data_IF_261529425631
#
_entry.id   IF_261529425631
#
_cell.length_a   1.000
_cell.length_b   1.000
_cell.length_c   1.000
_cell.angle_alpha   90.00
_cell.angle_beta   90.00
_cell.angle_gamma   90.00
#
_symmetry.space_group_name_H-M   'P 1'
#
loop_
_entity.id
_entity.type
_entity.pdbx_description
1 polymer ?
#
# COMPACT_ATOMS: atom_id res chain seq x y z
N UNK A 1 -36.15 41.88 -31.18
CA UNK A 1 -34.89 41.93 -30.50
C UNK A 1 -35.20 40.91 -29.35
N UNK A 2 -33.89 39.90 -30.13
CA UNK A 2 -33.91 38.79 -29.16
C UNK A 2 -32.39 38.73 -28.44
N UNK A 3 -32.61 38.78 -26.61
CA UNK A 3 -32.12 38.69 -26.15
C UNK A 3 -31.12 37.48 -26.06
N UNK A 4 -29.97 37.90 -25.99
CA UNK A 4 -28.76 36.74 -26.09
C UNK A 4 -28.43 36.36 -24.97
N UNK A 5 -28.09 35.75 -24.36
CA UNK A 5 -27.91 34.89 -23.03
C UNK A 5 -26.30 34.75 -23.03
N UNK A 6 -25.45 35.31 -21.96
CA UNK A 6 -24.45 35.27 -22.12
C UNK A 6 -23.83 33.72 -21.28
N UNK A 7 -23.70 32.81 -21.23
CA UNK A 7 -23.18 31.79 -20.52
C UNK A 7 -21.77 32.09 -19.75
N UNK A 8 -21.77 32.24 -19.06
CA UNK A 8 -20.47 32.48 -18.39
C UNK A 8 -18.89 31.13 -18.22
N UNK A 9 -18.35 31.02 -18.59
CA UNK A 9 -17.53 29.72 -18.60
C UNK A 9 -16.99 29.78 -17.56
N UNK A 10 -17.40 28.08 -17.17
CA UNK A 10 -17.21 27.51 -15.66
C UNK A 10 -15.90 27.70 -15.79
N UNK A 11 -15.38 27.35 -14.93
CA UNK A 11 -13.59 27.15 -14.40
C UNK A 11 -13.56 25.88 -13.76
N UNK A 12 -12.61 25.16 -15.09
CA UNK A 12 -12.52 23.67 -14.69
C UNK A 12 -11.62 23.95 -14.06
N UNK A 13 -11.73 23.16 -12.73
CA UNK A 13 -10.88 22.97 -11.13
C UNK A 13 -9.96 22.19 -11.41
N UNK A 14 -8.48 22.07 -11.76
CA UNK A 14 -7.49 21.26 -12.42
C UNK A 14 -7.85 20.01 -11.25
N UNK A 15 -7.59 18.68 -12.52
CA UNK A 15 -7.32 17.65 -11.67
C UNK A 15 -6.14 17.59 -11.23
N UNK A 16 -5.67 16.78 -10.01
CA UNK A 16 -4.36 16.72 -9.56
C UNK A 16 -3.49 15.56 -10.70
N UNK A 17 -2.64 16.04 -10.63
CA UNK A 17 -2.17 14.59 -11.78
C UNK A 17 -1.89 13.56 -11.54
N UNK A 18 -2.06 12.65 -12.16
CA UNK A 18 -2.51 11.17 -12.14
C UNK A 18 -1.30 11.06 -11.30
N UNK A 19 -0.72 9.99 -10.35
CA UNK A 19 0.67 9.59 -10.10
C UNK A 19 1.14 8.83 -11.17
N UNK A 20 1.78 8.77 -10.95
CA UNK A 20 3.10 7.89 -12.43
C UNK A 20 2.46 6.56 -12.19
N UNK A 21 2.14 6.37 -13.42
CA UNK A 21 1.89 4.85 -14.12
C UNK A 21 3.30 4.00 -13.03
N UNK A 22 2.88 2.79 -12.53
CA UNK A 22 4.21 1.80 -11.88
C UNK A 22 5.07 1.47 -13.08
N UNK A 23 6.42 1.33 -13.30
CA UNK A 23 7.06 0.71 -14.42
C UNK A 23 6.58 -0.72 -14.64
N UNK A 24 6.30 -0.84 -15.89
CA UNK A 24 6.21 -2.25 -16.22
C UNK A 24 7.43 -2.73 -15.88
N UNK A 25 7.66 -4.00 -15.23
CA UNK A 25 8.84 -4.79 -15.00
C UNK A 25 9.00 -6.13 -16.25
N UNK A 26 9.98 -5.27 -17.26
CA UNK A 26 10.47 -6.75 -18.33
C UNK A 26 11.25 -7.93 -17.43
N UNK A 27 10.82 -8.72 -17.66
CA UNK A 27 11.96 -9.94 -16.99
C UNK A 27 13.71 -9.72 -17.81
N UNK A 28 13.53 -10.22 -16.57
CA UNK A 28 15.33 -9.84 -16.20
C UNK A 28 15.37 -11.28 -16.49
N UNK A 29 16.50 -12.26 -17.86
CA UNK A 29 17.20 -13.43 -17.17
C UNK A 29 18.10 -13.58 -16.32
N UNK A 30 17.60 -14.55 -15.25
CA UNK A 30 18.33 -14.99 -14.38
C UNK A 30 20.01 -15.49 -14.46
N UNK A 31 20.53 -14.72 -14.21
CA UNK A 31 21.84 -15.16 -13.62
C UNK A 31 22.40 -15.86 -12.72
N UNK A 32 22.98 -17.48 -12.79
CA UNK A 32 23.09 -18.11 -11.82
C UNK A 32 24.69 -18.43 -11.12
N UNK A 33 24.21 -17.05 -9.64
CA UNK A 33 24.53 -17.21 -8.94
C UNK A 33 25.17 -18.40 -8.12
N UNK A 34 26.12 -19.26 -7.98
CA UNK A 34 26.70 -20.27 -7.48
C UNK A 34 26.99 -19.69 -5.85
N UNK A 35 26.42 -20.96 -5.11
CA UNK A 35 26.89 -20.42 -3.65
C UNK A 35 27.50 -21.46 -3.14
N UNK A 36 28.55 -21.43 -2.97
CA UNK A 36 29.53 -22.25 -2.80
C UNK A 36 30.59 -22.02 -1.32
N UNK A 37 29.43 -21.67 0.07
CA UNK A 37 29.73 -21.56 1.31
C UNK A 37 29.24 -22.07 2.51
N UNK A 38 27.83 -21.82 2.18
CA UNK A 38 26.44 -22.71 3.05
C UNK A 38 26.56 -24.00 3.85
N UNK A 39 27.28 -24.87 2.97
CA UNK A 39 26.45 -26.41 2.53
C UNK A 39 26.94 -26.94 3.93
N UNK A 40 27.63 -26.68 4.53
CA UNK A 40 28.30 -27.10 5.63
C UNK A 40 27.16 -27.33 7.42
N UNK A 41 26.48 -26.56 7.21
CA UNK A 41 25.49 -26.65 8.53
C UNK A 41 24.07 -27.12 7.99
N UNK A 42 23.73 -27.12 6.72
CA UNK A 42 22.10 -28.05 6.53
C UNK A 42 22.38 -29.81 6.11
N UNK A 43 23.68 -30.14 6.22
CA UNK A 43 23.79 -31.56 5.80
C UNK A 43 22.70 -32.27 6.46
N UNK A 44 22.68 -32.20 7.56
CA UNK A 44 21.74 -33.07 9.25
C UNK A 44 20.16 -33.24 8.41
N UNK A 45 19.87 -32.44 8.05
CA UNK A 45 18.41 -32.03 7.58
C UNK A 45 18.39 -32.34 6.27
N UNK A 46 18.89 -32.76 5.23
CA UNK A 46 18.77 -33.37 3.82
C UNK A 46 17.82 -34.38 3.80
N UNK A 47 17.56 -35.63 4.77
CA UNK A 47 16.65 -36.20 4.40
C UNK A 47 15.11 -35.91 3.90
N UNK A 48 14.49 -34.69 5.38
CA UNK A 48 13.57 -34.42 5.30
C UNK A 48 13.17 -32.94 4.05
N UNK A 49 14.25 -32.71 3.86
CA UNK A 49 14.28 -30.95 3.19
C UNK A 49 14.52 -31.93 1.63
N UNK A 50 14.98 -32.99 0.91
CA UNK A 50 15.15 -32.97 -0.10
C UNK A 50 13.38 -33.31 -1.01
N UNK A 51 12.47 -34.04 -0.49
CA UNK A 51 11.22 -34.18 -0.53
C UNK A 51 10.05 -32.76 -0.48
N UNK A 52 10.60 -32.51 0.40
CA UNK A 52 10.14 -31.03 0.56
C UNK A 52 10.33 -30.19 -0.45
N UNK A 53 11.86 -30.22 -0.86
CA UNK A 53 12.68 -29.24 -1.89
C UNK A 53 11.79 -29.51 -3.23
N UNK A 54 11.90 -31.03 -3.91
CA UNK A 54 11.29 -31.38 -5.23
C UNK A 54 9.77 -31.22 -5.38
N UNK A 55 9.12 -31.57 -4.09
CA UNK A 55 7.38 -30.67 -4.27
C UNK A 55 7.49 -29.18 -4.39
N UNK A 56 8.42 -28.33 -4.17
CA UNK A 56 8.47 -27.17 -4.12
C UNK A 56 8.98 -26.58 -5.53
N UNK A 57 10.01 -27.71 -6.02
CA UNK A 57 10.37 -27.22 -7.35
C UNK A 57 9.20 -27.74 -8.42
N UNK A 58 8.78 -28.57 -8.68
CA UNK A 58 7.70 -28.89 -8.91
C UNK A 58 6.02 -28.36 -9.31
N UNK A 59 6.29 -27.59 -7.98
CA UNK A 59 4.83 -26.87 -7.65
C UNK A 59 5.42 -25.36 -8.69
N UNK A 60 6.79 -24.95 -8.23
CA UNK A 60 7.03 -23.76 -9.11
C UNK A 60 7.01 -23.65 -10.40
N UNK A 61 7.41 -24.65 -11.46
CA UNK A 61 7.14 -25.31 -12.19
C UNK A 61 5.85 -25.02 -13.50
N UNK A 62 5.05 -25.82 -12.49
CA UNK A 62 3.80 -25.71 -12.94
C UNK A 62 3.36 -24.45 -12.59
N UNK A 63 3.44 -23.72 -11.88
CA UNK A 63 3.15 -22.20 -12.28
C UNK A 63 3.77 -21.78 -12.66
N UNK A 64 4.90 -21.14 -13.25
CA UNK A 64 5.99 -21.17 -13.88
C UNK A 64 5.35 -21.20 -15.66
N UNK A 65 4.26 -22.76 -15.30
CA UNK A 65 3.78 -22.98 -17.18
C UNK A 65 2.35 -22.23 -17.08
N UNK A 66 1.51 -22.03 -16.10
CA UNK A 66 0.62 -21.24 -16.06
C UNK A 66 0.82 -20.18 -16.25
N UNK A 67 1.88 -18.98 -15.74
CA UNK A 67 2.10 -17.68 -16.55
C UNK A 67 1.08 -16.49 -16.02
N UNK A 68 0.89 -16.96 -14.39
CA UNK A 68 -0.30 -16.69 -14.03
C UNK A 68 0.19 -14.89 -13.57
N UNK A 69 -0.96 -13.71 -13.66
CA UNK A 69 -0.26 -12.29 -13.75
C UNK A 69 -0.48 -11.97 -12.17
N UNK A 70 0.70 -11.03 -11.56
CA UNK A 70 0.54 -10.68 -10.06
C UNK A 70 -1.39 -9.98 -10.25
N UNK A 71 -2.19 -10.27 -9.59
CA UNK A 71 -3.24 -9.25 -8.86
C UNK A 71 -3.14 -8.21 -7.93
N UNK A 72 -1.58 -7.70 -7.90
CA UNK A 72 -1.37 -7.05 -6.99
C UNK A 72 -1.30 -7.20 -5.50
N UNK A 73 -0.81 -5.99 -4.82
CA UNK A 73 -0.63 -6.13 -3.49
C UNK A 73 -1.62 -6.25 -2.47
N UNK A 74 -1.45 -6.88 -1.26
CA UNK A 74 -2.72 -6.53 -0.12
C UNK A 74 -2.79 -5.37 0.34
N UNK A 75 -1.84 -4.23 0.59
CA UNK A 75 -1.83 -2.69 0.31
C UNK A 75 -3.04 -2.58 -0.18
N UNK A 76 -3.03 -2.81 -1.96
CA UNK A 76 -3.83 -1.79 -3.53
C UNK A 76 -5.26 -2.71 -2.95
N UNK A 77 -5.15 -3.64 -1.89
CA UNK A 77 -6.15 -4.75 -2.79
C UNK A 77 -7.37 -3.82 -2.72
N UNK A 78 -8.09 -2.84 -1.80
CA UNK A 78 -9.40 -1.59 -1.95
C UNK A 78 -9.24 -0.53 -2.40
N UNK A 79 -7.82 -0.30 -3.38
CA UNK A 79 -7.61 1.11 -4.20
C UNK A 79 -8.87 1.67 -4.81
N UNK A 80 -8.96 0.70 -5.25
CA UNK A 80 -10.38 1.20 -6.19
C UNK A 80 -11.38 1.70 -5.85
N UNK A 81 -11.84 0.90 -4.44
CA UNK A 81 -13.20 1.66 -3.63
C UNK A 81 -12.55 2.71 -2.85
N UNK A 82 -11.22 2.93 -2.67
CA UNK A 82 -10.91 4.05 -1.89
C UNK A 82 -10.69 5.34 -2.47
N UNK A 83 -10.57 5.08 -3.70
CA UNK A 83 -10.44 6.27 -4.98
C UNK A 83 -11.93 6.90 -5.17
N UNK A 84 -12.82 5.80 -4.94
CA UNK A 84 -14.37 6.69 -5.53
C UNK A 84 -15.21 6.92 -4.14
N UNK A 85 -14.84 6.54 -2.62
CA UNK A 85 -15.31 6.87 -1.84
C UNK A 85 -15.06 9.05 -1.25
N UNK A 86 -16.01 9.44 -1.24
CA UNK A 86 -16.90 10.47 -1.11
C UNK A 86 -16.04 11.16 0.37
N UNK A 87 -15.89 10.73 0.99
CA UNK A 87 -15.12 11.18 2.23
C UNK A 87 -13.97 11.58 2.07
N UNK A 88 -13.07 10.89 0.66
CA UNK A 88 -11.69 11.87 0.19
C UNK A 88 -11.83 12.55 -0.57
N UNK A 89 -12.98 13.29 -0.70
CA UNK A 89 -13.68 14.61 -1.26
C UNK A 89 -14.09 15.61 -0.85
N UNK A 90 -14.73 15.37 0.46
CA UNK A 90 -15.32 16.51 1.93
C UNK A 90 -14.09 17.00 2.41
N UNK A 91 -14.09 18.22 2.73
CA UNK A 91 -13.94 18.68 3.94
C UNK A 91 -14.55 19.91 4.13
N UNK A 92 -14.74 20.51 5.29
CA UNK A 92 -15.45 21.93 6.41
C UNK A 92 -14.12 22.76 6.14
N UNK A 93 -14.79 24.29 5.57
CA UNK A 93 -14.16 25.25 5.83
C UNK A 93 -13.94 25.81 4.43
N UNK A 94 -12.34 26.48 4.22
CA UNK A 94 -11.72 26.85 3.38
C UNK A 94 -10.34 26.42 3.47
N UNK A 95 -9.76 25.76 2.49
CA UNK A 95 -8.81 25.34 1.99
C UNK A 95 -7.65 25.78 0.92
N UNK A 96 -7.07 26.55 1.30
CA UNK A 96 -5.62 27.10 0.11
C UNK A 96 -4.36 26.04 0.20
N UNK A 97 -3.64 25.65 -0.85
CA UNK A 97 -2.61 24.88 -1.21
C UNK A 97 -1.84 25.84 -2.19
N UNK A 98 -0.49 26.13 -1.49
CA UNK A 98 0.24 26.92 -2.86
C UNK A 98 1.53 26.01 -2.80
N UNK A 99 1.59 25.46 -4.00
CA UNK A 99 2.81 24.32 -4.75
C UNK A 99 3.59 25.29 -5.42
N UNK A 100 4.86 25.26 -5.01
CA UNK A 100 5.99 25.17 -5.88
C UNK A 100 6.84 24.31 -6.17
N UNK A 101 6.80 24.21 -7.44
CA UNK A 101 8.02 22.96 -8.17
C UNK A 101 9.25 23.90 -8.05
N UNK A 102 10.77 23.28 -7.46
CA UNK A 102 11.95 24.03 -7.62
C UNK A 102 12.66 23.21 -8.53
N UNK A 103 12.30 21.91 -8.90
CA UNK A 103 12.80 21.33 -9.92
C UNK A 103 11.87 20.21 -10.20
N UNK A 104 12.15 19.98 -11.69
CA UNK A 104 11.49 18.65 -12.39
C UNK A 104 12.36 17.19 -12.40
N UNK A 105 13.55 17.51 -12.71
CA UNK A 105 14.23 16.08 -12.25
C UNK A 105 15.32 16.18 -11.77
N UNK A 106 15.55 15.11 -10.46
CA UNK A 106 14.41 14.77 -9.81
C UNK A 106 12.75 15.83 -9.55
N UNK A 107 11.96 15.40 -8.87
CA UNK A 107 11.14 16.18 -8.89
C UNK A 107 11.48 16.91 -7.44
N UNK A 108 11.42 17.71 -7.23
CA UNK A 108 11.57 18.61 -5.86
C UNK A 108 10.69 19.68 -5.71
N UNK A 109 9.70 19.72 -4.96
CA UNK A 109 8.28 20.55 -4.48
C UNK A 109 7.95 20.99 -3.28
N UNK A 110 7.51 22.26 -2.77
CA UNK A 110 7.30 22.68 -1.62
C UNK A 110 5.78 22.77 -1.51
N UNK A 111 4.86 22.45 -0.61
CA UNK A 111 3.36 23.60 -0.42
C UNK A 111 3.28 23.66 0.83
N UNK A 112 2.52 25.21 0.80
CA UNK A 112 1.80 25.45 2.03
C UNK A 112 0.85 25.20 2.03
N UNK A 113 0.00 24.31 2.79
CA UNK A 113 -1.47 23.96 2.82
C UNK A 113 -1.99 24.88 3.63
N UNK A 114 -2.91 25.69 3.93
CA UNK A 114 -3.59 26.66 4.59
C UNK A 114 -5.12 26.04 4.57
N UNK A 115 -5.55 25.62 5.95
CA UNK A 115 -7.13 24.96 6.45
C UNK A 115 -7.57 26.13 7.44
N UNK A 116 -8.27 26.68 6.92
CA UNK A 116 -9.06 27.53 7.88
C UNK A 116 -10.98 27.64 8.10
N UNK A 117 -11.42 27.86 9.36
CA UNK A 117 -12.49 27.58 9.37
C UNK A 117 -13.07 25.81 9.77
N UNK A 118 -14.24 25.53 9.97
CA UNK A 118 -14.69 23.79 10.24
C UNK A 118 -14.57 23.54 11.36
N UNK A 119 -15.25 22.39 12.17
CA UNK A 119 -15.38 21.71 13.29
C UNK A 119 -13.95 21.91 14.14
N UNK A 120 -12.84 22.45 13.34
CA UNK A 120 -11.17 22.13 13.78
C UNK A 120 -11.22 23.46 13.78
N UNK A 121 -9.74 23.67 14.80
CA UNK A 121 -9.29 25.08 14.23
C UNK A 121 -7.92 25.00 12.93
N UNK A 122 -8.25 26.52 13.13
CA UNK A 122 -6.98 26.79 11.71
C UNK A 122 -6.35 25.73 12.03
N UNK A 123 -5.63 25.69 10.67
CA UNK A 123 -4.16 24.66 10.52
C UNK A 123 -3.43 25.08 9.51
N UNK A 124 -1.91 24.86 9.85
CA UNK A 124 -0.59 25.32 8.58
C UNK A 124 -0.14 24.14 8.59
N UNK A 125 -0.12 23.70 7.84
CA UNK A 125 1.23 22.40 7.39
C UNK A 125 2.10 22.84 5.92
N UNK A 126 3.57 22.97 6.31
CA UNK A 126 4.32 22.77 5.16
C UNK A 126 4.85 21.78 5.06
N UNK A 127 4.81 21.08 3.72
CA UNK A 127 5.08 20.02 3.05
C UNK A 127 6.15 20.05 2.06
N UNK A 128 7.31 18.77 2.08
CA UNK A 128 8.12 18.69 0.70
C UNK A 128 8.35 16.90 0.37
N UNK A 129 8.39 17.27 -1.10
CA UNK A 129 8.28 16.13 -1.89
C UNK A 129 9.23 16.06 -2.66
N UNK A 130 10.34 15.06 -2.73
CA UNK A 130 11.82 14.90 -3.19
C UNK A 130 10.98 13.46 -4.04
N UNK A 131 11.20 13.35 -5.39
CA UNK A 131 11.01 12.25 -6.28
C UNK A 131 12.05 11.83 -7.27
N UNK A 132 12.80 10.70 -7.42
CA UNK A 132 13.52 10.18 -8.19
C UNK A 132 12.98 8.97 -8.88
N UNK A 133 13.34 8.42 -9.75
CA UNK A 133 12.69 6.81 -10.26
C UNK A 133 12.52 5.61 -9.44
N UNK A 134 13.47 5.84 -8.54
CA UNK A 134 13.62 5.04 -7.63
C UNK A 134 13.54 5.08 -5.82
N UNK A 135 13.24 6.94 -5.51
CA UNK A 135 13.10 7.48 -4.16
C UNK A 135 12.24 8.10 -4.79
N UNK A 136 11.53 8.10 -3.08
CA UNK A 136 10.16 8.87 -3.20
C UNK A 136 10.19 9.28 -1.70
N UNK A 137 10.33 10.62 -1.38
CA UNK A 137 10.83 10.98 0.10
C UNK A 137 9.93 12.55 0.14
N UNK A 138 9.18 12.11 1.32
CA UNK A 138 7.93 13.50 1.65
C UNK A 138 8.11 13.65 3.29
N UNK A 139 8.47 15.01 3.27
CA UNK A 139 7.88 15.46 4.99
C UNK A 139 7.25 16.32 4.99
N UNK A 140 6.35 16.45 6.58
CA UNK A 140 5.61 17.65 6.55
C UNK A 140 5.96 18.07 7.73
N UNK A 141 5.69 19.54 8.24
CA UNK A 141 5.71 19.76 9.67
C UNK A 141 4.28 20.77 9.82
N UNK A 142 3.67 20.74 10.60
CA UNK A 142 2.07 21.08 10.55
C UNK A 142 2.59 22.31 12.07
N UNK A 143 1.92 23.37 12.34
CA UNK A 143 1.70 24.50 12.85
C UNK A 143 1.33 23.57 14.72
N UNK A 144 1.16 22.54 14.83
CA UNK A 144 1.68 22.08 15.92
C UNK A 144 3.15 21.59 16.38
N UNK A 145 3.99 21.42 15.61
CA UNK A 145 5.40 20.92 15.80
C UNK A 145 5.47 19.23 15.66
N UNK A 146 4.20 18.53 15.13
CA UNK A 146 4.21 17.32 14.70
C UNK A 146 5.07 17.36 12.95
N UNK A 147 6.10 16.48 13.17
CA UNK A 147 7.15 16.11 12.25
C UNK A 147 6.65 14.97 11.34
N UNK A 148 6.09 15.15 10.05
CA UNK A 148 5.69 13.68 9.70
C UNK A 148 6.66 13.39 8.30
N UNK A 149 6.99 12.14 8.62
CA UNK A 149 7.96 11.62 7.19
C UNK A 149 7.77 10.28 6.78
N UNK A 150 7.84 10.21 5.68
CA UNK A 150 7.68 9.49 4.16
C UNK A 150 8.94 8.93 3.56
N UNK A 151 9.67 7.86 3.47
CA UNK A 151 10.61 7.37 2.72
C UNK A 151 10.37 6.10 2.03
N UNK A 152 10.25 6.25 0.71
CA UNK A 152 9.81 4.41 -0.38
C UNK A 152 10.76 4.69 -1.05
N UNK A 153 11.50 3.44 -1.25
CA UNK A 153 12.87 3.58 -2.02
C UNK A 153 12.59 1.60 -2.82
N UNK A 154 13.14 1.81 -4.34
CA UNK A 154 13.05 0.93 -5.10
C UNK A 154 14.41 0.32 -4.83
N UNK A 155 14.41 -0.89 -3.88
CA UNK A 155 15.89 -1.46 -3.61
C UNK A 155 16.51 -2.22 -4.51
N UNK A 156 15.53 -3.44 -5.13
CA UNK A 156 15.55 -4.15 -6.42
C UNK A 156 14.25 -3.97 -6.97
N UNK A 157 14.18 -4.24 -8.37
CA UNK A 157 13.22 -5.21 -9.16
C UNK A 157 11.92 -6.05 -8.45
N UNK A 158 10.94 -5.37 -8.20
CA UNK A 158 10.10 -5.54 -7.11
C UNK A 158 10.46 -6.10 -5.45
N UNK A 159 11.26 -5.02 -4.88
CA UNK A 159 11.56 -4.82 -3.63
C UNK A 159 11.18 -3.64 -3.64
N UNK A 160 10.29 -3.01 -2.59
CA UNK A 160 9.98 -1.68 -1.94
C UNK A 160 9.92 -1.69 -0.84
N UNK A 161 10.91 -1.02 -0.03
CA UNK A 161 10.97 -0.19 1.44
C UNK A 161 10.44 0.94 1.63
N UNK A 162 9.41 0.89 2.56
CA UNK A 162 8.74 2.38 2.60
C UNK A 162 9.21 2.24 4.58
N UNK A 163 9.54 3.66 4.62
CA UNK A 163 9.67 4.14 6.53
C UNK A 163 8.74 5.41 6.22
N UNK A 164 7.80 5.67 7.39
CA UNK A 164 6.71 6.11 7.79
C UNK A 164 7.11 6.81 9.58
N UNK A 165 7.10 7.89 9.49
CA UNK A 165 7.54 8.04 10.83
C UNK A 165 6.66 10.02 11.23
N UNK A 166 6.24 9.63 12.42
CA UNK A 166 5.22 10.79 12.49
C UNK A 166 6.06 11.04 14.30
N UNK A 167 6.83 12.53 14.51
CA UNK A 167 7.46 12.98 15.70
C UNK A 167 6.19 13.92 16.23
N UNK A 168 6.25 13.57 17.06
CA UNK A 168 5.38 14.60 17.87
C UNK A 168 6.43 15.42 18.83
N UNK A 169 5.72 16.68 19.64
CA UNK A 169 7.04 17.79 20.21
C UNK A 169 6.87 16.51 21.55
N UNK A 170 7.60 17.40 22.57
CA UNK A 170 7.58 16.87 23.53
C UNK A 170 6.45 16.33 24.59
N UNK A 171 5.95 15.26 24.70
CA UNK A 171 5.16 14.33 25.47
C UNK A 171 3.77 13.93 24.49
N UNK A 172 4.27 14.32 23.42
CA UNK A 172 3.33 13.32 22.54
C UNK A 172 3.74 11.91 22.14
N UNK A 173 3.32 11.40 21.63
CA UNK A 173 3.60 9.54 20.96
C UNK A 173 4.50 9.87 19.70
N UNK A 174 5.37 9.60 19.92
CA UNK A 174 6.34 9.50 18.32
C UNK A 174 5.34 7.47 17.75
N UNK A 175 5.69 7.93 16.64
CA UNK A 175 4.88 6.36 15.78
C UNK A 175 5.82 6.64 14.77
N UNK A 176 6.60 5.29 14.32
CA UNK A 176 7.54 4.80 13.35
C UNK A 176 7.18 3.67 12.79
N UNK A 177 6.84 3.38 11.69
CA UNK A 177 6.34 2.02 10.51
C UNK A 177 7.70 1.70 9.70
N UNK A 178 8.06 0.95 9.51
CA UNK A 178 8.78 0.44 8.82
C UNK A 178 8.49 -1.10 7.83
N UNK A 179 8.35 -0.59 6.78
CA UNK A 179 7.65 -1.64 5.14
C UNK A 179 8.16 -2.28 4.63
N UNK A 180 8.18 -3.60 4.31
CA UNK A 180 8.89 -4.05 2.89
C UNK A 180 7.68 -4.92 1.75
N UNK A 181 7.88 -4.49 0.57
CA UNK A 181 7.04 -5.26 -0.35
C UNK A 181 7.77 -5.86 -1.20
N UNK A 182 7.31 -7.17 -1.62
CA UNK A 182 7.45 -7.98 -1.98
C UNK A 182 6.82 -8.55 -3.14
N UNK A 183 7.31 -8.11 -4.78
CA UNK A 183 6.09 -8.14 -5.68
C UNK A 183 7.08 -9.44 -6.72
N UNK A 184 6.48 -10.70 -6.16
CA UNK A 184 7.07 -11.64 -7.70
C UNK A 184 5.98 -11.65 -8.86
N UNK A 185 6.31 -12.51 -9.81
CA UNK A 185 5.61 -12.72 -11.16
C UNK A 185 4.01 -13.28 -11.09
N UNK A 186 3.57 -13.90 -9.26
CA UNK A 186 2.21 -14.47 -9.39
C UNK A 186 1.71 -14.08 -8.02
N UNK A 187 2.50 -13.51 -7.01
CA UNK A 187 2.43 -13.43 -5.51
C UNK A 187 2.81 -12.16 -4.97
N UNK A 188 2.57 -11.61 -3.86
CA UNK A 188 3.04 -10.44 -3.20
C UNK A 188 2.92 -10.97 -1.92
N UNK A 189 4.07 -10.43 -1.18
CA UNK A 189 4.44 -10.53 0.16
C UNK A 189 4.64 -8.85 0.81
N UNK A 190 4.07 -8.90 1.74
CA UNK A 190 4.49 -7.14 2.84
C UNK A 190 4.70 -7.35 4.04
N UNK A 191 5.49 -7.38 4.48
CA UNK A 191 6.10 -7.14 6.04
C UNK A 191 5.91 -5.77 6.97
N UNK A 192 5.23 -5.67 7.76
CA UNK A 192 5.23 -4.12 8.31
C UNK A 192 5.48 -4.19 9.55
N UNK A 193 6.65 -3.62 10.60
CA UNK A 193 6.58 -3.09 11.51
C UNK A 193 6.40 -2.19 12.18
N UNK A 194 5.60 -1.80 13.27
CA UNK A 194 4.64 -0.95 13.57
C UNK A 194 5.74 -0.12 15.04
N UNK A 195 6.10 0.68 15.43
CA UNK A 195 6.87 0.62 16.71
C UNK A 195 7.75 -0.37 17.12
N UNK A 196 8.66 -0.81 16.17
CA UNK A 196 9.53 -1.98 16.71
C UNK A 196 10.46 -1.70 17.87
N UNK A 197 10.55 -1.65 18.95
CA UNK A 197 11.64 -1.37 19.98
C UNK A 197 12.67 -2.54 19.48
N UNK A 198 14.54 -2.35 19.38
CA UNK A 198 15.11 -2.46 19.04
C UNK A 198 15.80 -3.70 20.47
N UNK A 199 15.46 -3.08 21.64
CA UNK A 199 15.84 -4.02 23.12
C UNK A 199 14.38 -4.64 23.75
N UNK A 200 13.50 -5.15 23.29
CA UNK A 200 12.46 -5.66 23.85
C UNK A 200 11.66 -6.10 23.25
N UNK A 201 11.56 -6.29 21.50
CA UNK A 201 10.95 -6.88 19.97
C UNK A 201 9.49 -6.40 20.83
N UNK A 202 8.96 -5.17 21.42
CA UNK A 202 7.85 -4.88 21.38
C UNK A 202 7.34 -4.07 20.61
N UNK A 203 5.94 -4.01 19.89
CA UNK A 203 5.80 -3.83 18.87
C UNK A 203 4.49 -4.73 18.06
N UNK A 204 4.08 -3.99 16.90
CA UNK A 204 3.32 -4.76 16.38
C UNK A 204 3.83 -5.10 14.79
N UNK A 205 3.77 -6.58 14.25
CA UNK A 205 4.09 -6.72 13.28
C UNK A 205 3.22 -7.89 12.47
N UNK A 206 3.32 -7.33 10.89
CA UNK A 206 2.23 -7.29 10.28
C UNK A 206 2.92 -8.17 9.15
N UNK A 207 2.14 -9.35 8.54
CA UNK A 207 3.28 -10.53 7.52
C UNK A 207 2.17 -10.63 6.76
N UNK A 208 1.68 -10.48 5.66
CA UNK A 208 0.92 -10.62 4.77
C UNK A 208 1.39 -10.89 3.19
N UNK A 209 0.36 -12.45 3.06
CA UNK A 209 0.41 -13.19 1.76
C UNK A 209 -0.23 -13.22 1.13
N UNK A 210 0.01 -12.55 -0.71
CA UNK A 210 -1.31 -12.76 -1.32
C UNK A 210 -0.75 -13.39 -2.69
N UNK A 211 -1.40 -14.69 -2.81
CA UNK A 211 -1.53 -15.47 -4.10
C UNK A 211 -2.44 -15.71 -5.68
N UNK A 212 -1.80 -15.64 -6.48
CA UNK A 212 -3.00 -15.92 -7.57
C UNK A 212 -3.40 -17.04 -7.41
N UNK A 213 -3.92 -17.99 -7.89
CA UNK A 213 -4.49 -19.42 -7.80
C UNK A 213 -5.33 -18.84 -9.02
N UNK A 214 -5.79 -18.02 -9.76
CA UNK A 214 -6.12 -18.07 -11.10
C UNK A 214 -6.13 -16.49 -11.64
N UNK A 215 -6.16 -16.54 -13.30
CA UNK A 215 -5.50 -15.41 -13.76
C UNK A 215 -6.86 -14.65 -13.34
N UNK A 216 -7.59 -14.49 -12.40
CA UNK A 216 -8.99 -13.74 -11.83
C UNK A 216 -9.37 -13.72 -10.34
N UNK A 217 -8.45 -14.73 -9.60
CA UNK A 217 -9.07 -15.03 -8.29
C UNK A 217 -6.89 -15.37 -7.64
N UNK A 218 -7.53 -14.41 -6.90
CA UNK A 218 -5.90 -14.59 -5.61
C UNK A 218 -6.89 -14.30 -3.97
N UNK A 219 -5.62 -15.52 -3.80
CA UNK A 219 -6.10 -15.47 -2.51
C UNK A 219 -4.89 -15.57 -1.40
N UNK A 220 -5.13 -15.23 0.24
CA UNK A 220 -4.26 -14.56 0.88
C UNK A 220 -4.18 -14.52 2.62
N UNK A 221 -3.06 -14.51 3.20
CA UNK A 221 -3.24 -14.41 4.90
C UNK A 221 -2.66 -12.96 4.89
N UNK A 222 -3.47 -12.71 6.44
CA UNK A 222 -2.21 -11.45 6.84
C UNK A 222 -2.43 -12.60 8.22
N UNK A 223 -0.81 -12.20 9.08
CA UNK A 223 -0.81 -12.37 10.35
C UNK A 223 -0.27 -10.93 10.92
N UNK A 224 -0.77 -11.18 12.08
CA UNK A 224 -0.59 -9.85 12.92
C UNK A 224 -0.29 -10.73 14.30
N UNK A 225 1.16 -10.05 14.60
CA UNK A 225 1.51 -11.03 16.09
C UNK A 225 2.05 -9.14 16.40
N UNK A 226 1.49 -9.07 17.50
CA UNK A 226 1.21 -7.81 18.32
C UNK A 226 1.95 -8.11 19.80
N UNK A 227 2.89 -7.44 20.47
CA UNK A 227 3.44 -7.40 21.37
C UNK A 227 3.90 -6.04 22.02
N UNK A 228 2.64 -5.68 22.90
CA UNK A 228 2.32 -4.23 23.28
C UNK A 228 3.49 -4.05 24.62
N UNK A 229 3.85 -4.92 25.19
CA UNK A 229 4.43 -5.20 27.13
C UNK A 229 4.97 -6.87 26.47
N UNK A 230 5.92 -6.56 27.64
CA UNK A 230 7.42 -7.81 27.27
C UNK A 230 5.63 -9.20 28.22
N UNK A 231 4.74 -8.79 28.60
CA UNK A 231 4.04 -9.62 29.21
C UNK A 231 3.08 -10.10 28.86
N UNK A 232 2.47 -9.50 27.34
CA UNK A 232 1.31 -9.14 26.57
C UNK A 232 1.83 -9.67 25.24
N UNK A 233 1.64 -11.01 24.63
CA UNK A 233 1.66 -11.41 23.38
C UNK A 233 0.31 -11.73 22.71
N UNK A 234 -0.38 -11.52 21.61
CA UNK A 234 -1.14 -12.28 20.78
C UNK A 234 -0.69 -11.98 18.96
N UNK A 235 -1.29 -13.44 18.75
CA UNK A 235 -0.97 -13.64 17.41
C UNK A 235 -2.20 -14.15 16.48
N UNK A 236 -2.84 -13.30 15.36
CA UNK A 236 -3.74 -13.86 14.90
C UNK A 236 -3.43 -14.09 13.22
N UNK A 237 -4.36 -14.26 12.72
CA UNK A 237 -4.02 -14.78 11.23
C UNK A 237 -5.82 -14.60 10.19
N UNK A 238 -5.66 -13.49 9.90
CA UNK A 238 -6.82 -13.11 9.37
C UNK A 238 -6.84 -13.85 7.75
N UNK A 239 -8.03 -13.78 6.94
CA UNK A 239 -7.91 -14.44 5.41
C UNK A 239 -8.48 -13.38 4.60
N UNK A 240 -7.81 -13.42 3.26
CA UNK A 240 -8.54 -12.37 2.76
C UNK A 240 -8.62 -12.77 0.89
N UNK A 241 -9.02 -12.59 -0.14
CA UNK A 241 -9.79 -12.98 -1.40
C UNK A 241 -9.69 -12.19 -2.12
N UNK A 242 -9.54 -12.04 -3.27
CA UNK A 242 -9.80 -10.84 -4.59
C UNK A 242 -10.16 -11.63 -5.38
N UNK A 243 -11.42 -11.40 -6.07
CA UNK A 243 -11.48 -11.59 -7.58
C UNK A 243 -11.88 -10.56 -8.44
N UNK A 244 -11.25 -10.62 -9.70
CA UNK A 244 -11.03 -9.63 -10.46
C UNK A 244 -11.86 -10.15 -11.94
N UNK A 245 -12.77 -9.41 -12.63
CA UNK A 245 -14.00 -9.84 -13.56
C UNK A 245 -12.95 -9.82 -14.80
N UNK A 246 -13.41 -10.26 -16.15
CA UNK A 246 -13.08 -9.75 -17.22
C UNK A 246 -12.77 -8.82 -17.29
N UNK A 247 -11.42 -7.95 -18.34
CA UNK A 247 -11.25 -6.94 -18.72
C UNK A 247 -11.34 -5.59 -17.03
N UNK A 248 -11.29 -6.07 -16.12
CA UNK A 248 -11.24 -5.64 -14.37
C UNK A 248 -12.70 -4.70 -14.58
N UNK A 249 -13.33 -4.63 -15.29
CA UNK A 249 -14.60 -4.15 -15.47
C UNK A 249 -15.31 -4.19 -13.56
N UNK A 250 -14.96 -5.12 -13.23
CA UNK A 250 -15.88 -5.12 -11.90
C UNK A 250 -14.07 -6.07 -11.08
N UNK A 251 -13.93 -5.57 -9.46
CA UNK A 251 -13.41 -6.22 -8.32
C UNK A 251 -14.21 -6.61 -7.18
N UNK A 252 -14.21 -7.56 -6.76
CA UNK A 252 -14.80 -7.92 -5.35
C UNK A 252 -13.58 -7.93 -4.44
N UNK A 253 -13.26 -8.03 -3.34
CA UNK A 253 -12.40 -8.35 -2.17
C UNK A 253 -13.24 -8.62 -1.32
N UNK A 254 -12.67 -10.06 -0.30
CA UNK A 254 -13.00 -10.06 1.15
C UNK A 254 -12.11 -10.16 1.64
N UNK A 255 -12.32 -10.02 2.84
CA UNK A 255 -11.48 -10.18 4.50
C UNK A 255 -12.02 -10.39 5.19
N UNK A 256 -11.74 -11.40 5.96
CA UNK A 256 -12.57 -12.00 7.48
C UNK A 256 -10.83 -12.08 8.50
N UNK A 257 -11.39 -11.63 9.62
CA UNK A 257 -10.16 -11.67 10.66
C UNK A 257 -11.53 -12.36 11.80
N UNK A 258 -10.29 -13.24 12.38
CA UNK A 258 -10.47 -13.93 13.61
C UNK A 258 -11.41 -13.25 14.79
N UNK A 259 -11.08 -11.77 15.25
CA UNK A 259 -11.96 -11.27 16.03
C UNK A 259 -13.23 -11.44 15.22
N UNK A 260 -13.69 -12.03 14.55
CA UNK A 260 -15.09 -12.02 13.78
C UNK A 260 -15.22 -10.85 13.29
N UNK A 261 -14.54 -10.31 12.36
CA UNK A 261 -14.74 -8.88 11.75
C UNK A 261 -14.69 -9.14 10.11
N UNK A 262 -15.70 -9.38 9.03
CA UNK A 262 -15.71 -9.42 7.77
C UNK A 262 -15.89 -8.34 6.97
N UNK A 263 -15.13 -8.09 5.92
CA UNK A 263 -15.40 -6.75 5.44
C UNK A 263 -15.72 -7.64 3.88
N UNK A 264 -16.11 -7.16 3.40
CA UNK A 264 -16.64 -7.14 1.70
C UNK A 264 -16.83 -5.99 0.81
N UNK A 265 -15.98 -5.91 0.02
CA UNK A 265 -16.11 -4.51 -0.53
C UNK A 265 -16.12 -5.08 -2.53
N UNK A 266 -17.23 -3.82 -2.88
CA UNK A 266 -17.63 -4.81 -4.52
C UNK A 266 -17.32 -3.19 -5.54
N UNK A 267 -16.42 -3.18 -6.26
CA UNK A 267 -16.36 -2.22 -7.12
C UNK A 267 -16.44 -2.43 -8.43
N UNK A 268 -17.64 -1.83 -9.57
CA UNK A 268 -17.84 -2.20 -10.44
C UNK A 268 -17.44 -0.36 -11.70
N UNK A 269 -16.95 -0.77 -12.54
CA UNK A 269 -16.74 0.31 -13.55
C UNK A 269 -18.31 -0.04 -14.41
N UNK A 270 -19.18 0.97 -14.89
CA UNK A 270 -19.75 0.84 -15.97
C UNK A 270 -19.97 1.49 -16.52
N UNK A 271 -19.30 2.54 -17.35
CA UNK A 271 -18.44 3.13 -18.08
C UNK A 271 -17.33 4.09 -18.14
N UNK A 272 -16.28 3.93 -19.09
CA UNK A 272 -15.45 5.30 -18.86
C UNK A 272 -16.15 6.89 -19.14
N UNK A 273 -15.80 7.30 -18.11
CA UNK A 273 -15.16 7.69 -16.73
C UNK A 273 -16.18 7.12 -15.51
N UNK A 274 -17.41 6.70 -15.45
CA UNK A 274 -18.70 6.35 -14.76
C UNK A 274 -17.98 5.27 -13.75
N UNK A 275 -17.70 4.89 -12.52
CA UNK A 275 -17.51 3.77 -11.55
C UNK A 275 -18.40 4.04 -10.53
N UNK A 276 -18.79 2.73 -9.55
CA UNK A 276 -19.91 2.21 -8.72
C UNK A 276 -18.60 1.28 -7.80
N UNK A 277 -19.26 1.73 -6.15
CA UNK A 277 -18.71 1.55 -5.30
C UNK A 277 -19.60 1.00 -4.09
N UNK A 278 -19.89 -0.30 -3.97
CA UNK A 278 -20.59 -0.90 -2.44
C UNK A 278 -20.14 -1.09 -1.55
N UNK A 279 -19.74 -1.00 -0.41
CA UNK A 279 -19.45 -0.99 0.89
C UNK A 279 -20.44 -1.31 1.41
N UNK A 280 -20.07 -3.00 2.38
CA UNK A 280 -20.72 -3.04 3.54
C UNK A 280 -19.79 -3.16 4.53
N UNK A 281 -20.31 -2.77 5.49
CA UNK A 281 -20.10 -2.27 6.68
C UNK A 281 -19.93 -3.64 7.52
N UNK A 282 -18.86 -3.39 8.73
CA UNK A 282 -18.47 -4.63 9.31
C UNK A 282 -19.62 -4.91 10.31
N UNK A 283 -19.70 -6.17 9.89
CA UNK A 283 -21.16 -6.99 11.22
C UNK A 283 -19.94 -7.80 11.86
N UNK A 284 -20.30 -7.22 13.07
CA UNK A 284 -19.88 -8.03 14.25
C UNK A 284 -20.74 -9.31 14.55
N UNK A 285 -20.36 -10.32 14.26
CA UNK A 285 -21.04 -11.84 14.51
C UNK A 285 -21.19 -11.93 16.07
#
# INVERSE_FOLDING_TARGET
MPLTSMATPVAQVPVPPAAPAAPQVHAVPEKTVSNSSLTGFFASFDPIMRPIANVCSTMREIRRSLALPNLGTVEKMQNEVKMVQTANFQFEGARADLTKALSMNPIFQVTHAFTLGGAGKNAYNFGAVYGDEKRFYQAGLDDAGNVTMRLNRLLFPGHISKIQAQFAPAGGQSFVQLEHDFQGADYSMNFKALNPSPTNLTGIYVANYLQTLTPRFALGAEAVYQHPSPEIEEATVGYMAKWVGPAKEWIATAQWQPQGIAQLTYWHQLSEPVSYTHLTLPTKA
#
